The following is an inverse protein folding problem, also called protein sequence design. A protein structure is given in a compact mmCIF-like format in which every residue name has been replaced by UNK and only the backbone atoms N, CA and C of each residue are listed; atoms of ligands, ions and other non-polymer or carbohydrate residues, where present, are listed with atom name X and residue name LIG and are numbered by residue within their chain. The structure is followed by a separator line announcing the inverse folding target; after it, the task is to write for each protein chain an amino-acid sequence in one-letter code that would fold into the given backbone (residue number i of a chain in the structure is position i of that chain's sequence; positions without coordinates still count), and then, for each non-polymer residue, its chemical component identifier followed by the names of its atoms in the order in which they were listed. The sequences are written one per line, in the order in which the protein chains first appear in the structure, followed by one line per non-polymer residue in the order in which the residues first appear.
data_IF_098907576113
#
_entry.id   IF_098907576113
#
_cell.length_a   1.000
_cell.length_b   1.000
_cell.length_c   1.000
_cell.angle_alpha   90.00
_cell.angle_beta   90.00
_cell.angle_gamma   90.00
#
_symmetry.space_group_name_H-M   'P 1'
#
loop_
_entity.id
_entity.type
_entity.pdbx_description
1 polymer ?
#
# COMPACT_ATOMS: atom_id res chain seq x y z
N UNK A 1 -2.21 -12.49 24.74
CA UNK A 1 -2.71 -12.30 23.36
C UNK A 1 -2.02 -11.74 22.26
N UNK A 2 -1.11 -12.71 21.68
CA UNK A 2 -0.10 -12.19 20.53
C UNK A 2 -1.64 -11.15 19.46
N UNK A 3 -1.15 -10.20 19.24
CA UNK A 3 -2.16 -9.22 18.69
C UNK A 3 -1.82 -9.59 16.68
N UNK A 4 -2.94 -10.59 16.46
CA UNK A 4 -2.48 -11.30 15.06
C UNK A 4 -2.31 -9.94 13.54
N UNK A 5 -1.57 -8.82 14.15
CA UNK A 5 -1.50 -7.96 13.00
C UNK A 5 -0.46 -8.45 12.11
N UNK A 6 -1.44 -8.18 10.93
CA UNK A 6 -0.62 -8.46 9.74
C UNK A 6 0.12 -7.39 9.22
N UNK A 7 0.61 -7.45 8.33
CA UNK A 7 1.92 -6.41 8.31
C UNK A 7 2.97 -6.55 7.21
N UNK A 8 2.81 -5.70 5.84
CA UNK A 8 3.61 -5.99 4.51
C UNK A 8 4.18 -4.70 4.72
N UNK A 9 5.70 -5.22 4.06
CA UNK A 9 6.45 -3.44 3.86
C UNK A 9 7.45 -4.30 2.44
N UNK A 10 7.47 -2.82 2.32
CA UNK A 10 8.54 -3.42 0.40
C UNK A 10 9.43 -1.62 1.49
N UNK A 11 11.10 -2.01 0.14
CA UNK A 11 11.90 -1.28 0.14
C UNK A 11 11.81 -0.86 -1.41
N UNK A 12 10.87 0.15 -2.36
CA UNK A 12 11.39 0.42 -3.28
C UNK A 12 12.14 1.44 -4.17
N UNK A 13 13.42 0.93 -5.02
CA UNK A 13 13.97 2.02 -5.54
C UNK A 13 14.10 1.59 -7.06
N UNK A 14 12.94 1.07 -7.53
CA UNK A 14 12.71 0.87 -9.12
C UNK A 14 11.32 1.22 -9.33
N UNK A 15 10.61 1.75 -10.26
CA UNK A 15 9.10 1.55 -10.58
C UNK A 15 8.66 0.47 -10.96
N UNK A 16 7.21 -0.08 -10.95
CA UNK A 16 6.93 -1.52 -10.91
C UNK A 16 6.47 -2.03 -9.91
N UNK A 17 6.82 -1.96 -8.71
CA UNK A 17 7.30 -2.12 -7.51
C UNK A 17 6.42 -2.16 -6.32
N UNK A 18 6.17 -2.46 -5.24
CA UNK A 18 5.69 -2.39 -4.05
C UNK A 18 5.24 -3.04 -3.15
N UNK A 19 4.79 -3.10 -2.02
CA UNK A 19 4.08 -4.02 -0.75
C UNK A 19 3.40 -5.47 -1.75
N UNK A 20 3.47 -6.52 -0.94
CA UNK A 20 2.34 -7.33 -0.79
C UNK A 20 1.25 -6.99 -0.57
N UNK A 21 -0.01 -7.99 -1.27
CA UNK A 21 -1.09 -7.29 -1.05
C UNK A 21 -1.76 -7.85 1.02
N UNK A 22 -2.23 -6.57 1.51
CA UNK A 22 -2.91 -6.80 2.63
C UNK A 22 -4.16 -7.42 2.58
N UNK A 23 -4.50 -8.11 2.99
CA UNK A 23 -6.16 -9.01 3.64
C UNK A 23 -6.59 -7.98 4.78
N UNK A 24 -7.73 -7.20 3.78
CA UNK A 24 -8.91 -6.62 4.90
C UNK A 24 -10.05 -7.76 4.75
N UNK A 25 -10.19 -8.50 6.17
CA UNK A 25 -11.43 -9.50 6.11
C UNK A 25 -11.96 -9.13 7.21
N UNK A 26 -12.35 -7.57 7.25
CA UNK A 26 -13.83 -7.38 8.54
C UNK A 26 -14.70 -6.41 7.96
N UNK A 27 -15.66 -6.23 8.68
CA UNK A 27 -16.57 -5.02 7.65
C UNK A 27 -16.67 -3.68 7.84
N UNK A 28 -15.37 -3.24 8.97
CA UNK A 28 -14.45 -2.18 9.06
C UNK A 28 -13.42 -2.29 9.57
N UNK A 29 -12.36 -2.21 8.78
CA UNK A 29 -10.92 -2.32 8.75
C UNK A 29 -10.31 -0.84 9.41
N UNK A 30 -9.54 -0.76 10.21
CA UNK A 30 -8.25 0.05 10.12
C UNK A 30 -6.98 -0.92 10.00
N UNK A 31 -6.65 0.05 9.35
CA UNK A 31 -4.92 -0.14 8.88
C UNK A 31 -3.87 1.14 8.67
N UNK A 32 -3.03 1.23 9.60
CA UNK A 32 -1.81 1.98 9.48
C UNK A 32 -0.94 1.54 7.77
N UNK A 33 -1.02 2.78 7.19
CA UNK A 33 -0.30 3.70 5.66
C UNK A 33 0.96 4.18 6.78
N UNK A 34 2.24 3.71 5.99
CA UNK A 34 3.47 4.68 6.26
C UNK A 34 3.94 4.51 4.86
N UNK A 35 4.56 5.68 4.51
CA UNK A 35 5.29 6.05 3.35
C UNK A 35 6.60 6.69 3.49
N UNK A 36 7.50 6.57 3.55
CA UNK A 36 8.95 7.12 4.61
C UNK A 36 9.88 6.83 3.38
N UNK A 37 10.96 7.63 3.53
CA UNK A 37 12.67 7.44 3.16
C UNK A 37 12.86 8.42 2.24
N UNK A 38 13.99 8.49 1.27
CA UNK A 38 13.89 10.14 0.37
C UNK A 38 13.67 9.27 -1.35
N UNK A 39 12.91 9.84 -1.57
CA UNK A 39 12.69 9.96 -2.86
C UNK A 39 11.55 10.80 -3.78
N UNK A 40 11.64 10.89 -4.91
CA UNK A 40 10.93 11.24 -5.96
C UNK A 40 10.17 11.03 -6.75
N UNK A 41 9.20 11.04 -6.68
CA UNK A 41 8.05 10.37 -7.33
C UNK A 41 6.72 9.79 -6.64
N UNK A 42 5.69 9.11 -7.33
CA UNK A 42 4.04 9.10 -6.62
C UNK A 42 4.45 7.51 -5.75
N UNK A 43 3.68 6.99 -4.71
CA UNK A 43 3.15 5.96 -4.10
C UNK A 43 1.59 6.44 -4.54
N UNK A 44 1.39 4.93 -5.08
CA UNK A 44 -0.17 4.50 -5.19
C UNK A 44 -1.11 3.80 -3.75
N UNK A 45 -1.73 4.20 -3.10
CA UNK A 45 -2.45 3.05 -2.82
C UNK A 45 -3.59 2.69 -3.86
N UNK A 46 -3.50 0.90 -4.05
CA UNK A 46 -4.49 0.12 -4.56
C UNK A 46 -4.85 -0.83 -3.97
N UNK A 47 -6.10 -0.95 -4.44
CA UNK A 47 -6.98 -1.81 -3.76
C UNK A 47 -7.89 -2.87 -4.49
N UNK A 48 -7.98 -3.91 -4.40
CA UNK A 48 -8.95 -4.91 -5.69
C UNK A 48 -10.07 -5.93 -4.27
N UNK A 49 -10.47 -6.48 -5.19
CA UNK A 49 -11.45 -7.09 -4.41
C UNK A 49 -10.82 -8.90 -3.99
N UNK A 50 -11.50 -9.69 -3.14
CA UNK A 50 -9.96 -10.76 -3.22
C UNK A 50 -10.23 -11.41 -4.20
N UNK A 51 -9.41 -12.34 -4.97
CA UNK A 51 -9.70 -13.23 -5.93
C UNK A 51 -9.80 -12.01 -7.10
N UNK A 52 -9.68 -11.11 -7.20
CA UNK A 52 -9.29 -10.31 -8.76
C UNK A 52 -8.26 -10.40 -9.14
N UNK A 53 -7.88 -10.38 -10.41
CA UNK A 53 -6.31 -9.83 -11.11
C UNK A 53 -5.78 -8.20 -10.53
N UNK A 54 -4.33 -8.65 -10.61
CA UNK A 54 -3.66 -7.66 -10.05
C UNK A 54 -3.84 -6.26 -11.44
N UNK A 55 -4.34 -6.64 -12.28
CA UNK A 55 -5.06 -5.92 -13.48
C UNK A 55 -6.34 -5.22 -13.26
N UNK A 56 -6.66 -6.06 -12.54
CA UNK A 56 -8.18 -5.08 -11.68
C UNK A 56 -8.23 -4.26 -10.62
N UNK A 57 -7.02 -3.96 -10.55
CA UNK A 57 -6.56 -3.07 -9.23
C UNK A 57 -6.96 -1.46 -9.81
N UNK A 58 -7.44 -1.08 -8.66
CA UNK A 58 -7.97 0.37 -8.46
C UNK A 58 -7.17 1.20 -7.28
N UNK A 59 -6.78 2.22 -8.52
CA UNK A 59 -6.39 3.58 -7.66
C UNK A 59 -6.99 4.33 -6.37
N UNK A 60 -7.13 4.58 -5.33
CA UNK A 60 -7.18 5.17 -4.45
C UNK A 60 -6.86 6.16 -4.10
N UNK A 61 -5.96 6.37 -3.56
CA UNK A 61 -5.17 7.34 -3.17
C UNK A 61 -3.80 7.67 -3.72
N UNK A 62 -3.10 8.73 -3.72
CA UNK A 62 -1.38 8.60 -4.43
C UNK A 62 -0.62 10.11 -3.76
N UNK A 63 0.68 9.37 -3.51
CA UNK A 63 1.49 10.15 -2.13
C UNK A 63 2.32 10.55 -2.66
N UNK A 64 2.91 11.51 -3.29
CA UNK A 64 3.91 12.27 -3.73
C UNK A 64 4.98 12.51 -2.82
N UNK A 65 4.49 12.47 -1.58
CA UNK A 65 5.54 12.48 -0.14
C UNK A 65 5.62 11.35 0.91
N UNK A 66 6.18 11.98 1.61
CA UNK A 66 6.27 10.29 2.87
C UNK A 66 5.23 10.75 3.54
N UNK A 67 4.17 9.94 4.22
CA UNK A 67 2.83 10.38 4.87
C UNK A 67 3.37 8.95 6.07
N UNK A 68 2.21 9.13 6.91
CA UNK A 68 1.74 8.10 8.04
C UNK A 68 0.38 8.39 8.59
N UNK A 69 -0.83 7.50 8.11
CA UNK A 69 -1.83 7.29 8.78
C UNK A 69 -2.26 6.18 9.15
N UNK A 70 -3.89 6.59 9.08
CA UNK A 70 -4.53 5.68 9.74
C UNK A 70 -5.92 5.48 8.50
N UNK A 71 -5.78 4.61 7.23
CA UNK A 71 -6.67 4.41 5.92
C UNK A 71 -8.16 3.12 7.22
N UNK A 72 -9.03 3.73 6.74
CA UNK A 72 -10.49 2.95 6.80
C UNK A 72 -11.15 2.34 5.38
N UNK A 73 -11.30 1.59 5.78
CA UNK A 73 -12.41 0.75 4.82
C UNK A 73 -13.23 0.00 5.19
N UNK A 74 -14.30 -0.12 3.98
CA UNK A 74 -15.65 -1.20 4.66
C UNK A 74 -15.93 -2.18 3.90
N UNK A 75 -15.80 -3.62 4.13
CA UNK A 75 -16.25 -4.78 3.71
C UNK A 75 -14.58 -5.08 3.24
N UNK A 76 -14.55 -6.57 2.02
CA UNK A 76 -13.56 -6.79 1.90
C UNK A 76 -12.64 -6.99 0.88
N UNK A 77 -11.61 -6.36 1.14
CA UNK A 77 -10.46 -5.79 0.05
C UNK A 77 -8.98 -6.21 0.36
N UNK A 78 -8.34 -6.31 -0.54
CA UNK A 78 -6.71 -6.48 -0.60
C UNK A 78 -6.39 -5.81 -0.83
N UNK A 79 -5.57 -4.69 -0.23
CA UNK A 79 -4.94 -3.36 -0.30
C UNK A 79 -3.72 -3.58 -0.71
N UNK A 80 -2.50 -2.44 -1.05
CA UNK A 80 -1.39 -2.42 -1.47
C UNK A 80 -0.53 -1.17 -1.51
N UNK A 81 0.47 -0.98 -1.14
CA UNK A 81 1.48 0.37 -2.04
C UNK A 81 2.44 0.12 -2.87
N UNK A 82 1.94 0.69 -3.91
CA UNK A 82 2.71 0.40 -5.45
C UNK A 82 3.02 1.69 -6.18
N UNK A 83 4.31 1.68 -6.40
CA UNK A 83 4.89 2.96 -7.66
C UNK A 83 4.73 2.04 -8.89
N UNK A 84 3.83 2.88 -9.37
CA UNK A 84 3.51 2.03 -11.17
C UNK A 84 4.94 2.69 -11.94
N UNK A 85 5.23 1.74 -12.96
CA UNK A 85 5.81 2.18 -14.63
C UNK A 85 5.85 3.75 -14.41
N UNK A 86 6.88 4.56 -14.22
CA UNK A 86 7.54 5.85 -14.54
C UNK A 86 7.39 6.89 -13.07
N UNK A 87 6.54 6.34 -12.48
CA UNK A 87 6.27 6.84 -11.30
C UNK A 87 7.73 7.56 -9.87
N UNK A 88 8.48 6.66 -10.18
CA UNK A 88 9.73 6.59 -9.66
C UNK A 88 10.64 7.68 -10.69
N UNK A 89 11.17 8.51 -9.57
CA UNK A 89 12.33 9.67 -10.78
C UNK A 89 13.45 9.27 -10.20
N UNK A 90 13.51 9.07 -8.95
CA UNK A 90 15.22 8.32 -7.89
C UNK A 90 14.56 8.71 -6.74
N UNK A 91 16.07 7.93 -5.38
CA UNK A 91 15.82 8.07 -4.27
C UNK A 91 14.96 6.38 -4.02
N UNK A 92 14.66 5.73 -2.64
CA UNK A 92 14.11 4.88 -2.16
C UNK A 92 13.09 5.08 -1.37
N UNK A 93 12.01 4.66 -1.66
CA UNK A 93 10.96 4.22 -1.04
C UNK A 93 10.64 3.62 0.27
N UNK A 94 10.42 3.46 1.61
CA UNK A 94 9.99 2.86 2.48
C UNK A 94 8.45 2.53 2.28
N UNK A 95 7.65 1.20 2.26
CA UNK A 95 6.11 1.54 2.28
C UNK A 95 5.82 0.39 3.01
N UNK A 96 4.43 0.43 3.79
CA UNK A 96 4.11 -0.24 4.82
C UNK A 96 3.19 -0.54 5.43
N UNK A 97 1.96 -1.39 5.67
CA UNK A 97 0.87 -1.30 5.57
C UNK A 97 0.63 -2.44 6.83
N UNK A 98 -0.15 -2.16 7.95
CA UNK A 98 -0.31 -3.20 8.72
C UNK A 98 -2.10 -2.76 9.36
N UNK A 99 -2.62 -3.80 9.97
CA UNK A 99 -3.71 -4.02 10.46
C UNK A 99 -3.58 -4.04 12.18
#
# INVERSE_FOLDING_TARGET
MADNRTRVTASVDTADDGTDWLQLRSDGNFFDISVSGIYSGTVTLQRKRPGESTAAARDIEEYATGVERVGEMQGHWDVRLYVKVGDLASGTATLELGT
#
